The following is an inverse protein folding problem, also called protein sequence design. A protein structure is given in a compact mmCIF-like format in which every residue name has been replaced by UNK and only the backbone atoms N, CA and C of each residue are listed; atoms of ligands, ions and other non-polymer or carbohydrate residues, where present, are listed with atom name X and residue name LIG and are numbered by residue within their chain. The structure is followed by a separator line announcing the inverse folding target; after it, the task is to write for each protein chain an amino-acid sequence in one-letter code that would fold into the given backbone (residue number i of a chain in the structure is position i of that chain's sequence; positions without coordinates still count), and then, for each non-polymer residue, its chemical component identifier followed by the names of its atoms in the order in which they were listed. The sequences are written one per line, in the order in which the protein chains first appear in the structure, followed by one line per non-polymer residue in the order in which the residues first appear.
data_IF_750714977276
#
_entry.id   IF_750714977276
#
_cell.length_a   1.000
_cell.length_b   1.000
_cell.length_c   1.000
_cell.angle_alpha   90.00
_cell.angle_beta   90.00
_cell.angle_gamma   90.00
#
_symmetry.space_group_name_H-M   'P 1'
#
loop_
_entity.id
_entity.type
_entity.pdbx_description
1 polymer ?
#
# COMPACT_ATOMS: atom_id res chain seq x y z
N UNK A 1 -3.86 -28.08 -25.41
CA UNK A 1 -3.39 -28.13 -24.45
C UNK A 1 -3.01 -26.55 -23.87
N UNK A 2 -1.66 -26.44 -24.33
CA UNK A 2 -0.39 -25.34 -23.78
C UNK A 2 -0.72 -24.10 -24.08
N UNK A 3 -1.71 -23.82 -25.57
CA UNK A 3 -2.08 -22.46 -26.33
C UNK A 3 -2.91 -22.07 -25.37
N UNK A 4 -4.33 -22.91 -25.28
CA UNK A 4 -5.70 -22.52 -24.62
C UNK A 4 -5.20 -21.77 -23.30
N UNK A 5 -4.15 -22.71 -22.37
CA UNK A 5 -3.56 -21.83 -21.43
C UNK A 5 -3.09 -20.77 -21.21
N UNK A 6 -2.03 -20.36 -21.93
CA UNK A 6 -1.66 -19.69 -22.61
C UNK A 6 -2.50 -17.98 -22.77
N UNK A 7 -3.82 -18.31 -23.44
CA UNK A 7 -4.93 -17.78 -23.75
C UNK A 7 -5.26 -17.50 -21.96
N UNK A 8 -5.20 -18.14 -20.84
CA UNK A 8 -6.21 -17.91 -19.61
C UNK A 8 -5.84 -17.09 -18.92
N UNK A 9 -3.67 -17.56 -19.08
CA UNK A 9 -3.35 -16.39 -18.73
C UNK A 9 -3.20 -15.61 -19.08
N UNK A 10 -2.74 -15.41 -20.25
CA UNK A 10 -3.23 -13.79 -21.00
C UNK A 10 -4.63 -12.91 -20.48
N UNK A 11 -5.67 -13.51 -20.64
CA UNK A 11 -6.81 -12.73 -20.04
C UNK A 11 -7.04 -12.24 -18.75
N UNK A 12 -6.00 -13.16 -17.54
CA UNK A 12 -6.22 -12.59 -16.34
C UNK A 12 -4.66 -11.92 -15.87
N UNK A 13 -3.40 -11.68 -16.77
CA UNK A 13 -2.28 -10.96 -16.90
C UNK A 13 -2.87 -9.64 -17.38
N UNK A 14 -3.29 -9.37 -18.44
CA UNK A 14 -3.73 -8.72 -18.95
C UNK A 14 -4.07 -6.73 -18.10
N UNK A 15 -5.12 -7.51 -17.50
CA UNK A 15 -6.06 -6.36 -16.09
C UNK A 15 -4.88 -6.14 -15.22
N UNK A 16 -4.18 -7.31 -14.96
CA UNK A 16 -3.30 -7.39 -13.57
C UNK A 16 -2.33 -6.54 -13.96
N UNK A 17 -1.56 -6.12 -14.95
CA UNK A 17 -0.65 -5.24 -15.52
C UNK A 17 -0.96 -4.38 -15.41
N UNK A 18 -2.19 -3.77 -16.46
CA UNK A 18 -2.62 -3.02 -16.67
C UNK A 18 -3.41 -2.11 -14.88
N UNK A 19 -3.72 -2.51 -14.19
CA UNK A 19 -3.33 -2.42 -12.75
C UNK A 19 -2.72 -1.71 -12.29
N UNK A 20 -1.80 -2.38 -11.83
CA UNK A 20 -0.35 -2.13 -11.59
C UNK A 20 0.61 -0.90 -12.60
N UNK A 21 0.06 -0.90 -13.53
CA UNK A 21 1.03 0.18 -14.16
C UNK A 21 0.00 1.51 -14.19
N UNK A 22 -1.25 1.47 -14.24
CA UNK A 22 -1.82 2.46 -13.20
C UNK A 22 -1.44 3.35 -12.05
N UNK A 23 -1.34 2.20 -10.87
CA UNK A 23 -0.62 2.55 -10.15
C UNK A 23 0.48 3.04 -9.52
N UNK A 24 1.31 3.02 -10.46
CA UNK A 24 2.34 3.66 -10.56
C UNK A 24 2.87 4.97 -11.64
N UNK A 25 2.11 5.10 -12.82
CA UNK A 25 1.82 6.08 -12.88
C UNK A 25 0.54 6.96 -11.94
N UNK A 26 0.45 6.90 -11.57
CA UNK A 26 -0.84 7.83 -10.29
C UNK A 26 0.74 8.67 -9.28
N UNK A 27 1.59 7.24 -8.85
CA UNK A 27 2.43 8.00 -8.43
C UNK A 27 3.78 8.68 -8.74
N UNK A 28 4.02 8.53 -10.27
CA UNK A 28 4.90 9.38 -10.45
C UNK A 28 4.37 10.78 -10.92
N UNK A 29 3.00 10.76 -11.47
CA UNK A 29 2.64 11.66 -11.80
C UNK A 29 1.93 12.80 -10.93
N UNK A 30 1.75 12.20 -9.46
CA UNK A 30 1.62 13.08 -7.62
C UNK A 30 2.96 13.54 -7.96
N UNK A 31 4.30 12.82 -7.79
CA UNK A 31 5.36 13.58 -7.67
C UNK A 31 5.92 14.20 -8.44
N UNK A 32 5.41 14.54 -10.37
CA UNK A 32 5.87 15.15 -11.18
C UNK A 32 5.36 16.78 -10.18
N UNK A 33 3.79 16.51 -10.48
CA UNK A 33 2.92 17.89 -9.72
C UNK A 33 3.66 18.63 -8.97
N UNK A 34 3.59 17.80 -7.43
CA UNK A 34 4.44 18.37 -6.53
C UNK A 34 5.81 19.15 -7.02
N UNK A 35 6.95 18.07 -7.30
CA UNK A 35 8.21 18.65 -7.95
C UNK A 35 7.72 20.38 -8.56
N UNK A 36 7.02 20.47 -9.17
CA UNK A 36 6.67 21.69 -9.85
C UNK A 36 6.22 22.82 -8.98
N UNK A 37 5.49 22.36 -7.89
CA UNK A 37 4.78 23.49 -6.88
C UNK A 37 5.49 23.58 -5.58
N UNK A 38 6.27 22.72 -5.42
CA UNK A 38 6.58 22.99 -3.87
C UNK A 38 8.30 23.12 -4.36
N UNK A 39 9.04 22.42 -5.29
CA UNK A 39 10.40 22.96 -5.55
C UNK A 39 11.16 21.56 -5.22
N UNK A 40 12.32 21.89 -5.11
CA UNK A 40 12.95 20.90 -4.62
C UNK A 40 12.89 20.43 -3.19
N UNK A 41 12.40 21.13 -1.99
CA UNK A 41 12.42 20.77 -0.36
C UNK A 41 11.32 20.23 -0.45
N UNK A 42 9.63 20.24 -0.96
CA UNK A 42 8.99 19.65 -1.26
C UNK A 42 8.71 18.50 -1.39
N UNK A 43 9.63 18.09 -2.59
CA UNK A 43 10.04 16.86 -3.48
C UNK A 43 10.48 16.02 -2.58
N UNK A 44 11.83 16.44 -1.65
CA UNK A 44 12.32 15.45 -0.81
C UNK A 44 11.96 14.99 0.05
N UNK A 45 10.66 15.97 0.48
CA UNK A 45 9.80 15.91 1.79
C UNK A 45 8.95 14.86 1.61
N UNK A 46 8.23 14.92 0.31
CA UNK A 46 7.25 13.79 0.06
C UNK A 46 7.87 12.82 -0.85
N UNK A 47 9.03 12.64 -0.81
CA UNK A 47 9.86 11.55 -1.09
C UNK A 47 10.23 10.89 0.34
N UNK A 48 10.58 11.02 1.31
CA UNK A 48 10.69 10.78 2.59
C UNK A 48 9.63 10.46 3.34
N UNK A 49 8.65 10.97 2.93
CA UNK A 49 7.51 11.28 3.67
C UNK A 49 6.67 9.52 2.78
N UNK A 50 6.98 9.23 1.43
CA UNK A 50 6.67 7.98 0.95
C UNK A 50 7.11 6.72 1.23
N UNK A 51 8.76 6.65 0.97
CA UNK A 51 9.27 5.81 1.80
C UNK A 51 8.94 5.86 3.24
N UNK A 52 8.57 6.32 4.39
CA UNK A 52 8.63 6.36 5.33
C UNK A 52 7.08 5.80 5.78
N UNK A 53 5.64 5.96 4.93
CA UNK A 53 4.57 5.49 4.48
C UNK A 53 5.03 3.78 3.94
N UNK A 54 5.76 3.48 2.95
CA UNK A 54 5.60 2.47 2.89
C UNK A 54 6.35 1.19 3.29
N UNK A 55 7.35 1.47 4.41
CA UNK A 55 8.13 1.03 5.39
C UNK A 55 7.22 0.52 6.59
N UNK A 56 6.24 1.42 6.64
CA UNK A 56 5.74 1.54 8.17
C UNK A 56 4.82 0.94 7.97
N UNK A 57 3.81 0.87 7.34
CA UNK A 57 2.34 0.57 7.03
C UNK A 57 2.28 -0.08 5.58
N UNK A 58 2.32 0.36 4.35
CA UNK A 58 1.88 -0.18 3.15
C UNK A 58 2.23 -1.63 2.56
N UNK A 59 3.84 -1.75 3.26
CA UNK A 59 4.43 -3.26 3.17
C UNK A 59 3.88 -4.32 3.78
N UNK A 60 3.21 -4.05 5.17
CA UNK A 60 2.50 -4.60 6.10
C UNK A 60 1.33 -4.92 5.29
N UNK A 61 0.72 -4.04 5.13
CA UNK A 61 -0.80 -4.02 4.54
C UNK A 61 -0.90 -5.38 3.15
N UNK A 62 -0.29 -4.86 2.28
CA UNK A 62 0.56 -5.58 1.08
C UNK A 62 0.61 -6.93 1.18
N UNK A 63 1.46 -6.94 2.04
CA UNK A 63 2.38 -8.53 2.45
C UNK A 63 0.80 -9.40 3.25
N UNK A 64 0.46 -8.75 4.03
CA UNK A 64 -0.87 -9.25 4.19
C UNK A 64 -2.18 -9.80 2.75
N UNK A 65 -2.08 -9.09 2.33
CA UNK A 65 -3.12 -9.13 1.49
C UNK A 65 -2.59 -10.18 0.28
N UNK A 66 -1.58 -10.45 0.22
CA UNK A 66 -1.24 -11.41 -0.52
C UNK A 66 -1.16 -13.05 0.44
N UNK A 67 -0.89 -12.70 1.37
CA UNK A 67 -1.12 -13.89 2.38
C UNK A 67 -2.68 -14.26 2.10
N UNK A 68 -3.43 -13.68 1.89
CA UNK A 68 -5.15 -13.85 2.01
C UNK A 68 -5.00 -14.15 0.04
N UNK A 69 -4.68 -13.69 -0.78
CA UNK A 69 -4.97 -14.36 -2.00
C UNK A 69 -4.36 -15.67 -2.20
N UNK A 70 -3.07 -15.71 -1.49
CA UNK A 70 -2.42 -17.21 -1.25
C UNK A 70 -3.49 -18.25 -0.75
N UNK A 71 -3.92 -17.57 0.71
CA UNK A 71 -5.29 -18.54 1.06
C UNK A 71 -6.25 -18.98 0.32
N UNK A 72 -6.83 -18.05 0.04
CA UNK A 72 -8.13 -17.81 -1.14
C UNK A 72 -7.97 -18.96 -2.37
N UNK A 73 -6.87 -18.76 -3.01
CA UNK A 73 -6.57 -19.74 -3.84
C UNK A 73 -6.34 -21.46 -3.53
N UNK A 74 -6.02 -21.46 -2.27
CA UNK A 74 -5.56 -23.17 -1.77
C UNK A 74 -7.57 -23.82 -1.29
N UNK A 75 -7.62 -22.24 -0.62
CA UNK A 75 -8.83 -23.15 -0.01
C UNK A 75 -10.16 -23.19 -1.60
N UNK A 76 -9.84 -22.29 -2.52
CA UNK A 76 -10.61 -22.75 -3.70
C UNK A 76 -10.14 -23.69 -4.83
N UNK A 77 -8.90 -24.26 -4.98
CA UNK A 77 -8.30 -25.92 -4.71
C UNK A 77 -9.17 -26.65 -4.35
N UNK A 78 -9.17 -26.41 -2.98
CA UNK A 78 -9.84 -27.29 -2.19
C UNK A 78 -10.91 -27.72 -2.01
N UNK A 79 -12.07 -26.76 -2.95
CA UNK A 79 -13.43 -26.85 -2.55
C UNK A 79 -14.08 -26.38 -1.36
N UNK A 80 -13.46 -25.87 -0.45
CA UNK A 80 -13.46 -25.42 0.93
C UNK A 80 -14.65 -24.05 0.59
N UNK A 81 -15.20 -23.83 0.39
CA UNK A 81 -15.89 -22.50 -0.18
C UNK A 81 -16.56 -21.64 1.37
N UNK A 82 -17.08 -22.72 2.01
CA UNK A 82 -17.75 -21.92 3.50
C UNK A 82 -16.77 -21.78 4.15
N UNK A 83 -15.18 -22.21 4.58
CA UNK A 83 -13.98 -21.82 4.96
C UNK A 83 -13.88 -21.04 4.74
N UNK A 84 -13.29 -20.77 3.54
CA UNK A 84 -12.84 -19.36 2.93
C UNK A 84 -13.53 -17.97 3.07
N UNK A 85 -14.91 -17.92 3.16
CA UNK A 85 -15.47 -17.30 3.94
C UNK A 85 -15.58 -16.91 4.95
N UNK A 86 -15.22 -17.56 6.05
CA UNK A 86 -14.82 -17.20 7.22
C UNK A 86 -13.36 -16.74 7.72
N UNK A 87 -12.74 -17.29 6.94
CA UNK A 87 -11.23 -17.10 7.09
C UNK A 87 -11.19 -15.85 6.23
N UNK A 88 -11.75 -15.17 5.20
CA UNK A 88 -11.54 -13.71 4.52
C UNK A 88 -12.18 -12.79 5.82
N UNK A 89 -12.99 -12.96 6.46
CA UNK A 89 -13.71 -11.95 7.64
C UNK A 89 -12.63 -12.11 8.57
N UNK A 90 -12.37 -12.92 8.78
CA UNK A 90 -11.12 -13.09 10.14
C UNK A 90 -9.95 -12.15 9.31
N UNK A 91 -9.52 -12.26 8.13
CA UNK A 91 -8.34 -11.56 8.24
C UNK A 91 -8.52 -10.47 7.57
N UNK A 92 -10.11 -10.12 7.03
CA UNK A 92 -10.39 -8.20 6.92
C UNK A 92 -9.76 -7.78 8.16
N UNK A 93 -10.67 -8.20 9.61
CA UNK A 93 -10.38 -7.87 10.79
C UNK A 93 -8.70 -7.70 10.81
N UNK A 94 -7.61 -8.48 10.54
CA UNK A 94 -6.06 -8.66 11.05
C UNK A 94 -5.92 -7.11 10.42
N UNK A 95 -6.56 -7.04 9.14
CA UNK A 95 -5.71 -6.11 8.10
C UNK A 95 -6.25 -4.59 8.28
N UNK A 96 -7.65 -4.24 9.47
CA UNK A 96 -8.05 -3.31 9.54
C UNK A 96 -6.96 -2.76 11.15
N UNK A 97 -7.00 -3.99 11.98
CA UNK A 97 -6.19 -3.74 13.10
C UNK A 97 -4.43 -3.46 12.85
N UNK A 98 -4.07 -3.84 11.49
CA UNK A 98 -3.08 -3.59 11.35
C UNK A 98 -2.79 -1.92 10.39
N UNK A 99 -3.91 -1.86 10.31
CA UNK A 99 -4.06 -0.36 9.45
C UNK A 99 -4.45 0.30 10.90
N UNK A 100 -5.00 0.24 11.58
CA UNK A 100 -4.90 1.68 12.71
C UNK A 100 -3.50 0.94 13.25
N UNK A 101 -2.77 -0.04 13.97
CA UNK A 101 -1.81 0.50 14.18
C UNK A 101 -0.38 1.37 13.58
N UNK A 102 -0.44 0.83 12.48
CA UNK A 102 0.40 2.00 11.12
C UNK A 102 -0.55 3.21 11.15
N UNK A 103 -1.66 3.23 11.51
CA UNK A 103 -1.85 4.85 11.36
C UNK A 103 -1.45 5.51 12.85
N UNK A 104 -1.43 5.32 13.96
CA UNK A 104 -0.96 5.63 15.31
C UNK A 104 0.95 6.05 14.55
N UNK A 105 1.59 5.24 14.22
CA UNK A 105 2.71 5.32 13.75
C UNK A 105 2.80 6.65 12.95
N UNK A 106 2.04 7.04 11.77
CA UNK A 106 1.54 7.96 11.04
C UNK A 106 1.07 8.84 11.88
N UNK A 107 0.36 8.99 12.88
CA UNK A 107 0.42 10.72 13.65
C UNK A 107 1.64 10.99 14.02
N UNK A 108 2.28 10.44 15.12
CA UNK A 108 3.85 10.56 15.10
C UNK A 108 4.96 10.50 14.53
N UNK A 109 4.56 10.85 12.86
CA UNK A 109 5.02 10.25 11.47
C UNK A 109 6.82 11.50 12.01
N UNK A 110 6.06 12.54 12.23
CA UNK A 110 7.12 13.82 12.31
C UNK A 110 8.33 13.72 13.13
N UNK A 111 7.55 13.31 14.72
CA UNK A 111 8.77 13.17 15.86
C UNK A 111 9.64 12.11 15.61
N UNK A 112 9.00 11.28 14.93
CA UNK A 112 9.63 9.46 14.88
C UNK A 112 10.53 10.06 13.59
N UNK A 113 10.45 10.89 12.68
CA UNK A 113 11.59 11.35 11.92
C UNK A 113 12.60 11.99 12.10
N UNK A 114 12.38 13.13 13.04
CA UNK A 114 13.16 13.88 13.66
C UNK A 114 14.13 12.94 14.75
N UNK A 115 13.69 11.71 15.53
CA UNK A 115 14.17 11.09 15.87
C UNK A 115 15.14 10.06 15.54
N UNK A 116 15.53 9.89 14.27
CA UNK A 116 15.76 9.59 13.23
C UNK A 116 16.92 10.55 12.81
N UNK A 117 16.91 12.20 13.00
CA UNK A 117 17.89 12.74 12.82
C UNK A 117 18.00 13.79 11.96
N UNK A 118 16.28 13.85 10.94
CA UNK A 118 16.33 14.15 9.90
C UNK A 118 15.99 16.00 10.27
N UNK A 119 16.44 16.60 9.13
CA UNK A 119 16.42 18.01 9.61
C UNK A 119 14.57 18.50 9.57
N UNK A 120 14.46 19.20 10.69
CA UNK A 120 13.56 19.96 11.21
C UNK A 120 12.59 20.10 9.73
N UNK A 121 12.74 20.97 8.91
CA UNK A 121 11.61 21.53 8.02
C UNK A 121 11.20 19.92 6.96
N UNK A 122 12.12 19.53 7.11
CA UNK A 122 12.18 18.17 6.09
C UNK A 122 10.85 16.76 6.93
N UNK A 123 10.97 16.90 7.84
CA UNK A 123 10.19 16.28 8.92
C UNK A 123 8.92 16.82 9.27
N UNK A 124 8.69 17.65 9.14
CA UNK A 124 7.28 18.81 9.10
C UNK A 124 6.74 18.51 7.94
N UNK A 125 7.58 18.32 6.54
CA UNK A 125 7.08 18.48 5.37
C UNK A 125 6.16 16.74 4.96
N UNK A 126 7.10 15.62 5.64
CA UNK A 126 7.14 14.71 5.14
C UNK A 126 5.65 14.00 6.33
N UNK A 127 5.81 14.40 7.82
CA UNK A 127 5.03 13.66 8.42
C UNK A 127 3.87 14.35 8.26
N UNK A 128 3.53 15.84 7.92
CA UNK A 128 2.67 16.47 6.83
C UNK A 128 1.45 15.64 5.66
N UNK A 129 2.95 15.01 5.14
CA UNK A 129 2.70 14.37 3.90
C UNK A 129 1.95 13.08 4.25
N UNK A 130 2.76 12.13 5.25
CA UNK A 130 2.12 10.84 5.56
C UNK A 130 1.16 10.71 6.58
N UNK A 131 0.56 12.21 7.82
CA UNK A 131 -0.54 11.91 7.86
C UNK A 131 -1.91 12.08 6.96
N UNK A 132 -2.05 12.56 6.17
CA UNK A 132 -2.74 13.17 4.72
C UNK A 132 -3.03 11.87 4.39
N UNK A 133 -1.93 10.51 4.22
CA UNK A 133 -2.18 9.54 3.61
C UNK A 133 -3.17 8.42 4.45
N UNK A 134 -3.45 8.17 5.70
CA UNK A 134 -4.28 8.01 6.89
C UNK A 134 -5.11 7.30 5.90
N UNK A 135 -6.44 8.18 5.44
CA UNK A 135 -8.02 7.57 4.92
C UNK A 135 -6.87 6.51 3.72
N UNK A 136 -6.48 6.64 2.80
CA UNK A 136 -5.55 5.84 1.71
C UNK A 136 -5.03 4.62 2.46
N UNK A 137 -4.58 4.18 3.58
CA UNK A 137 -4.55 3.35 4.03
C UNK A 137 -5.65 2.16 4.68
N UNK A 138 -7.03 3.20 5.02
CA UNK A 138 -7.84 2.16 5.52
C UNK A 138 -8.51 1.69 3.81
N UNK A 139 -8.31 2.70 2.61
CA UNK A 139 -8.92 2.50 1.90
C UNK A 139 -7.88 0.92 1.02
N UNK A 140 -6.28 0.96 1.70
CA UNK A 140 -6.11 -0.42 1.05
C UNK A 140 -6.39 -1.40 1.59
N UNK A 141 -6.98 -1.44 3.05
CA UNK A 141 -7.16 -2.56 4.12
C UNK A 141 -9.05 -3.31 3.18
N UNK A 142 -9.31 -3.03 2.21
CA UNK A 142 -10.76 -3.24 2.30
C UNK A 142 -10.64 -3.71 0.60
#
# INVERSE_FOLDING_TARGET
PFLAELGRVWEISYPMVLSSLSSYLQAVICLIILSNFTGPTGLAGASLGTVFSNICGRSLLIGLSEAIDTLCSQASGAKLYKEMGLTLYRMLIILFIAATAANVLFWHATDLLLLCGQEKQLAIIAGGYVTRQIPGLYALAV
#
